data_IF_164115833357
#
_entry.id   IF_164115833357
#
_cell.length_a   1.000
_cell.length_b   1.000
_cell.length_c   1.000
_cell.angle_alpha   90.00
_cell.angle_beta   90.00
_cell.angle_gamma   90.00
#
_symmetry.space_group_name_H-M   'P 1'
#
loop_
_entity.id
_entity.type
_entity.pdbx_description
1 polymer ?
#
# COMPACT_ATOMS: atom_id res chain seq x y z
N UNK A 1 26.61 -37.35 -35.37
CA UNK A 1 26.61 -36.62 -33.68
C UNK A 1 26.63 -35.35 -33.60
N UNK A 2 26.84 -34.46 -34.28
CA UNK A 2 27.03 -33.04 -33.96
C UNK A 2 25.35 -32.07 -33.88
N UNK A 3 24.56 -32.48 -34.43
CA UNK A 3 23.06 -32.28 -34.53
C UNK A 3 22.10 -32.35 -32.54
N UNK A 4 22.64 -33.26 -32.15
CA UNK A 4 22.43 -33.35 -30.91
C UNK A 4 23.00 -32.15 -29.68
N UNK A 5 23.76 -31.97 -30.51
CA UNK A 5 24.95 -31.58 -29.40
C UNK A 5 24.55 -29.75 -29.07
N UNK A 6 23.76 -29.46 -30.29
CA UNK A 6 23.37 -27.98 -30.58
C UNK A 6 22.00 -27.86 -29.61
N UNK A 7 21.15 -28.80 -30.18
CA UNK A 7 19.92 -28.15 -29.67
C UNK A 7 19.78 -28.36 -27.89
N UNK A 8 20.81 -29.66 -27.36
CA UNK A 8 20.78 -29.43 -25.79
C UNK A 8 21.09 -28.00 -25.25
N UNK A 9 22.23 -27.37 -25.72
CA UNK A 9 22.95 -25.92 -26.04
C UNK A 9 21.70 -24.98 -25.73
N UNK A 10 20.93 -25.14 -26.98
CA UNK A 10 19.61 -23.82 -27.18
C UNK A 10 18.77 -24.57 -26.13
N UNK A 11 18.56 -25.54 -25.77
CA UNK A 11 17.42 -26.03 -24.43
C UNK A 11 17.99 -25.67 -23.00
N UNK A 12 19.35 -25.47 -22.94
CA UNK A 12 19.83 -25.25 -21.75
C UNK A 12 20.13 -23.43 -21.67
N UNK A 13 20.14 -22.80 -22.56
CA UNK A 13 19.67 -21.50 -22.55
C UNK A 13 18.44 -20.89 -22.29
N UNK A 14 17.81 -21.58 -23.50
CA UNK A 14 16.53 -20.87 -22.54
C UNK A 14 15.67 -21.32 -21.06
N UNK A 15 16.36 -22.25 -20.66
CA UNK A 15 16.06 -22.90 -19.56
C UNK A 15 16.82 -21.51 -18.09
N UNK A 16 17.68 -21.31 -18.67
CA UNK A 16 18.73 -19.98 -18.23
C UNK A 16 18.05 -18.39 -18.25
N UNK A 17 17.07 -18.61 -19.60
CA UNK A 17 16.12 -17.23 -19.35
C UNK A 17 14.73 -16.96 -18.71
N UNK A 18 14.92 -18.08 -17.42
CA UNK A 18 13.41 -18.07 -16.53
C UNK A 18 13.91 -17.02 -15.82
N UNK A 19 14.06 -15.81 -15.76
CA UNK A 19 14.12 -14.74 -14.78
C UNK A 19 13.07 -15.31 -13.75
N UNK A 20 13.16 -15.51 -12.33
CA UNK A 20 12.58 -15.52 -11.53
C UNK A 20 11.00 -14.57 -11.94
N UNK A 21 10.14 -14.54 -12.49
CA UNK A 21 9.01 -13.85 -11.82
C UNK A 21 8.74 -14.22 -10.51
N UNK A 22 8.80 -12.94 -9.42
CA UNK A 22 8.24 -12.81 -8.30
C UNK A 22 7.17 -13.95 -8.17
N UNK A 23 7.01 -15.25 -7.88
CA UNK A 23 5.84 -15.82 -8.01
C UNK A 23 5.05 -15.27 -6.61
N UNK A 24 4.91 -14.16 -6.19
CA UNK A 24 4.18 -14.02 -5.23
C UNK A 24 2.60 -15.16 -4.56
N UNK A 25 2.93 -15.52 -3.39
CA UNK A 25 2.16 -16.66 -2.98
C UNK A 25 0.54 -16.54 -3.24
N UNK A 26 0.26 -17.13 -4.22
CA UNK A 26 -0.92 -16.68 -4.71
C UNK A 26 -2.34 -16.41 -3.71
N UNK A 27 -2.02 -17.34 -2.44
CA UNK A 27 -2.89 -17.60 -0.92
C UNK A 27 -3.19 -16.42 -0.53
N UNK A 28 -2.00 -15.54 -0.75
CA UNK A 28 -1.83 -14.30 0.20
C UNK A 28 -2.22 -12.77 -0.36
N UNK A 29 -2.83 -13.72 -1.81
CA UNK A 29 -2.86 -12.11 -2.70
C UNK A 29 -4.76 -12.04 -2.42
N UNK A 30 -4.81 -10.34 -2.02
CA UNK A 30 -6.52 -10.00 -2.24
C UNK A 30 -6.62 -8.61 -2.12
N UNK A 31 -7.61 -8.34 -3.13
CA UNK A 31 -7.87 -7.03 -3.14
C UNK A 31 -8.21 -6.10 -2.39
N UNK A 32 -7.25 -4.93 -2.03
CA UNK A 32 -7.52 -3.87 -1.05
C UNK A 32 -9.02 -3.14 -0.93
N UNK A 33 -9.47 -3.31 -2.34
CA UNK A 33 -10.00 -2.00 -2.87
C UNK A 33 -9.78 -1.26 -3.29
N UNK A 34 -10.22 -0.06 -3.99
CA UNK A 34 -10.44 0.96 -4.36
C UNK A 34 -9.85 2.51 -3.54
N UNK A 35 -8.94 2.90 -4.27
CA UNK A 35 -8.47 3.70 -3.44
C UNK A 35 -9.14 5.41 -4.09
N UNK A 36 -9.32 6.60 -3.48
CA UNK A 36 -10.25 7.48 -3.42
C UNK A 36 -10.32 8.33 -4.89
N UNK A 37 -8.99 7.62 -5.59
CA UNK A 37 -8.78 8.40 -7.34
C UNK A 37 -8.89 7.10 -8.24
N UNK A 38 -10.02 6.08 -7.72
CA UNK A 38 -10.00 4.61 -8.20
C UNK A 38 -8.95 3.76 -8.95
N UNK A 39 -8.06 4.19 -8.24
CA UNK A 39 -7.24 3.25 -8.12
C UNK A 39 -7.18 1.80 -8.08
N UNK A 40 -7.33 0.82 -8.41
CA UNK A 40 -6.76 -0.49 -7.85
C UNK A 40 -6.07 -1.24 -6.73
N UNK A 41 -6.37 -1.60 -5.63
CA UNK A 41 -4.61 -1.82 -5.15
C UNK A 41 -5.37 -3.78 -4.60
N UNK A 42 -4.11 -3.92 -4.20
CA UNK A 42 -3.69 -5.59 -4.02
C UNK A 42 -2.92 -5.97 -2.93
N UNK A 43 -3.12 -6.45 -2.01
CA UNK A 43 -1.75 -7.01 -1.40
C UNK A 43 -1.22 -7.82 -1.71
N UNK A 44 0.06 -8.21 -1.90
CA UNK A 44 0.66 -9.23 -2.22
C UNK A 44 1.43 -10.51 -1.43
N UNK A 45 2.11 -9.86 -0.36
CA UNK A 45 2.32 -10.54 0.87
C UNK A 45 2.53 -9.61 1.83
N UNK A 46 2.54 -10.84 3.09
CA UNK A 46 2.27 -9.96 4.33
C UNK A 46 3.05 -10.84 5.63
N UNK A 47 3.28 -10.29 6.56
CA UNK A 47 3.54 -10.91 7.64
C UNK A 47 4.79 -10.60 8.60
N UNK A 48 5.76 -11.55 9.15
CA UNK A 48 6.75 -10.88 9.71
C UNK A 48 8.06 -11.22 8.86
N UNK A 49 9.57 -10.19 8.89
CA UNK A 49 10.52 -10.58 8.31
C UNK A 49 11.48 -11.52 8.87
N UNK A 50 12.28 -12.26 8.70
CA UNK A 50 13.75 -12.71 9.42
C UNK A 50 13.68 -12.26 10.83
N UNK A 51 13.50 -11.01 11.12
CA UNK A 51 13.59 -10.24 12.33
C UNK A 51 12.49 -10.10 13.39
N UNK A 52 11.81 -10.47 13.06
CA UNK A 52 10.31 -10.69 13.21
C UNK A 52 9.39 -9.12 13.27
N UNK A 53 10.11 -8.29 12.56
CA UNK A 53 9.26 -6.93 12.19
C UNK A 53 8.28 -7.45 11.19
N UNK A 54 6.77 -6.96 11.77
CA UNK A 54 5.67 -6.69 10.12
C UNK A 54 5.69 -5.92 9.13
N UNK A 55 5.34 -6.91 8.20
CA UNK A 55 5.39 -5.93 6.77
C UNK A 55 4.51 -6.24 5.87
N UNK A 56 4.35 -5.76 4.53
CA UNK A 56 3.44 -5.91 3.72
C UNK A 56 3.84 -5.18 2.58
N UNK A 57 3.65 -5.43 1.54
CA UNK A 57 3.61 -5.52 0.10
C UNK A 57 2.34 -5.69 -0.75
N UNK A 58 2.40 -4.22 -1.21
CA UNK A 58 0.70 -4.00 -1.84
C UNK A 58 1.54 -3.55 -3.27
N UNK A 59 0.43 -3.25 -4.36
CA UNK A 59 0.51 -3.58 -6.15
C UNK A 59 -0.92 -2.31 -6.04
N UNK A 60 -0.57 -1.63 -6.81
CA UNK A 60 -1.32 -0.52 -7.30
C UNK A 60 -1.85 -0.64 -8.74
N UNK A 61 -2.67 -0.91 -9.39
CA UNK A 61 -2.53 -0.80 -10.72
C UNK A 61 -3.45 0.32 -11.62
N UNK A 62 -3.19 0.98 -12.65
CA UNK A 62 -3.44 2.51 -12.92
C UNK A 62 -4.85 1.94 -13.77
N UNK A 63 -5.74 2.09 -13.30
CA UNK A 63 -7.22 2.17 -13.71
C UNK A 63 -7.66 3.42 -14.05
N UNK A 64 -6.88 4.75 -13.81
CA UNK A 64 -7.19 6.18 -13.67
C UNK A 64 -6.07 6.23 -14.50
N UNK A 65 -6.29 7.26 -16.19
CA UNK A 65 -5.05 7.68 -16.62
C UNK A 65 -4.70 8.89 -16.37
N UNK A 66 -5.24 9.75 -15.98
CA UNK A 66 -4.88 11.36 -15.21
C UNK A 66 -3.43 10.75 -14.32
N UNK A 67 -4.17 9.73 -13.49
CA UNK A 67 -3.29 9.69 -12.41
C UNK A 67 -1.70 8.21 -12.93
N UNK A 68 -1.76 7.90 -14.00
CA UNK A 68 -0.96 7.39 -14.89
C UNK A 68 -0.18 8.00 -15.23
N UNK A 69 -0.95 9.08 -15.96
CA UNK A 69 0.05 10.52 -16.39
C UNK A 69 0.72 10.98 -15.86
N UNK A 70 0.13 11.47 -14.53
CA UNK A 70 1.31 12.21 -13.53
C UNK A 70 2.07 11.86 -12.75
N UNK A 71 2.06 10.11 -13.10
CA UNK A 71 3.08 9.37 -12.54
C UNK A 71 4.36 8.87 -13.59
N UNK A 72 3.64 9.33 -14.69
CA UNK A 72 4.96 8.98 -15.98
C UNK A 72 5.65 10.07 -15.96
N UNK A 73 5.17 11.40 -15.93
CA UNK A 73 5.63 13.04 -15.98
C UNK A 73 6.63 13.35 -14.63
N UNK A 74 6.35 12.30 -13.21
CA UNK A 74 7.23 12.38 -12.39
C UNK A 74 8.28 11.26 -12.64
N UNK A 75 7.55 9.96 -13.14
CA UNK A 75 9.67 9.25 -13.62
C UNK A 75 9.82 10.20 -14.63
N UNK A 76 9.87 10.73 -15.56
CA UNK A 76 10.60 11.61 -16.72
C UNK A 76 11.31 12.62 -16.13
N UNK A 77 10.42 13.49 -15.21
CA UNK A 77 10.80 15.11 -14.75
C UNK A 77 11.99 14.69 -13.54
N UNK A 78 11.48 14.08 -12.75
CA UNK A 78 12.21 13.45 -11.26
C UNK A 78 13.23 12.72 -11.32
N UNK A 79 13.11 11.90 -11.83
CA UNK A 79 14.22 10.75 -12.21
C UNK A 79 14.69 10.51 -13.90
N UNK A 80 14.51 11.45 -14.63
CA UNK A 80 15.14 11.18 -16.00
C UNK A 80 14.76 10.10 -16.77
N UNK A 81 13.80 9.28 -16.38
CA UNK A 81 13.19 8.39 -17.00
C UNK A 81 13.15 9.12 -19.16
N UNK A 82 13.39 8.23 -19.62
CA UNK A 82 13.00 8.19 -21.22
C UNK A 82 11.56 8.53 -21.24
N UNK A 83 10.88 9.36 -22.13
CA UNK A 83 9.22 8.70 -22.67
C UNK A 83 8.72 7.48 -22.56
N UNK A 84 9.18 6.65 -23.87
CA UNK A 84 9.55 5.47 -23.62
C UNK A 84 9.34 4.63 -22.61
N UNK A 85 10.44 4.94 -21.97
CA UNK A 85 10.67 3.33 -20.30
C UNK A 85 9.46 4.19 -19.91
N UNK A 86 9.04 5.64 -19.25
CA UNK A 86 8.44 6.08 -18.44
C UNK A 86 7.03 5.85 -18.90
N UNK A 87 6.60 5.76 -20.01
CA UNK A 87 5.32 5.07 -21.12
C UNK A 87 4.92 3.76 -20.99
N UNK A 88 6.02 2.91 -20.24
CA UNK A 88 5.46 1.44 -20.32
C UNK A 88 5.03 1.13 -18.80
N UNK A 89 4.92 2.41 -17.94
CA UNK A 89 4.60 2.50 -16.80
C UNK A 89 2.86 1.31 -16.74
N UNK A 90 2.28 0.47 -16.17
CA UNK A 90 1.76 -0.49 -16.11
C UNK A 90 1.29 -0.67 -14.57
N UNK A 91 1.89 -1.17 -13.40
CA UNK A 91 1.80 -1.23 -11.92
C UNK A 91 2.81 -0.73 -11.19
N UNK A 92 2.81 -0.34 -9.86
CA UNK A 92 3.56 0.10 -9.01
C UNK A 92 3.09 -0.94 -8.14
N UNK A 93 4.60 -1.48 -7.09
CA UNK A 93 4.65 -1.96 -5.98
C UNK A 93 5.16 -1.42 -4.70
N UNK A 94 4.84 -1.50 -3.60
CA UNK A 94 5.32 -0.24 -2.49
C UNK A 94 5.35 -1.57 -0.97
N UNK A 95 6.52 -1.74 -0.81
CA UNK A 95 6.74 -1.94 0.27
C UNK A 95 6.26 -1.38 1.91
N UNK A 96 5.81 -2.19 2.64
CA UNK A 96 5.46 -1.49 4.40
C UNK A 96 6.45 -2.29 5.28
N UNK A 97 6.74 -1.35 5.87
CA UNK A 97 7.69 -2.01 7.43
C UNK A 97 6.49 -1.44 8.64
N UNK A 98 6.01 -2.13 9.63
CA UNK A 98 5.27 -1.55 11.05
C UNK A 98 5.41 -1.98 11.79
N UNK A 99 5.13 -0.96 13.23
CA UNK A 99 5.80 -0.83 14.48
C UNK A 99 5.45 -2.08 15.23
N UNK A 100 5.96 -2.95 15.78
CA UNK A 100 5.53 -4.11 16.51
C UNK A 100 4.26 -3.89 17.95
N UNK A 101 4.11 -2.66 18.16
CA UNK A 101 2.34 -2.20 18.42
C UNK A 101 1.64 -1.85 17.70
N UNK A 102 1.49 -1.80 16.15
CA UNK A 102 1.01 -1.62 15.01
C UNK A 102 0.60 -0.10 15.29
N UNK A 103 1.25 1.09 15.46
CA UNK A 103 0.66 2.40 15.68
C UNK A 103 1.51 2.97 14.56
N UNK A 104 2.72 3.11 13.88
CA UNK A 104 2.70 3.27 13.11
C UNK A 104 3.71 2.27 11.79
N UNK A 105 4.12 3.05 10.72
CA UNK A 105 4.73 2.48 9.75
C UNK A 105 5.61 3.16 8.92
N UNK A 106 6.53 2.50 7.89
CA UNK A 106 6.97 3.11 7.40
C UNK A 106 6.99 2.87 5.72
N UNK A 107 6.97 3.43 4.60
CA UNK A 107 8.02 2.60 3.49
C UNK A 107 8.76 2.68 2.95
N UNK A 108 8.90 0.95 2.88
CA UNK A 108 10.57 0.20 2.12
C UNK A 108 10.99 0.37 1.19
N UNK A 109 9.50 0.82 0.35
CA UNK A 109 10.53 1.19 -1.51
C UNK A 109 8.86 1.64 -2.06
N UNK A 110 9.67 1.47 -2.86
CA UNK A 110 8.39 2.00 -4.33
C UNK A 110 9.67 1.70 -5.32
N UNK A 111 8.36 0.65 -6.19
CA UNK A 111 8.90 -0.10 -7.86
C UNK A 111 7.90 -0.17 -8.50
N UNK A 112 8.34 0.67 -9.84
CA UNK A 112 7.39 0.58 -10.95
C UNK A 112 7.78 -0.38 -11.86
N UNK A 113 6.80 -1.03 -12.86
CA UNK A 113 6.55 -1.71 -13.35
C UNK A 113 6.08 -1.95 -14.75
N UNK A 114 6.80 -2.58 -16.05
CA UNK A 114 5.92 -3.08 -16.94
C UNK A 114 5.04 -3.54 -17.12
N UNK A 115 4.00 -3.88 -18.07
CA UNK A 115 3.05 -4.90 -17.95
C UNK A 115 3.62 -6.23 -18.42
N UNK A 116 5.22 -6.43 -18.39
CA UNK A 116 6.19 -7.78 -18.27
C UNK A 116 6.54 -8.15 -17.14
N UNK A 117 6.33 -6.76 -15.94
CA UNK A 117 7.17 -7.46 -14.81
C UNK A 117 8.51 -7.01 -14.56
N UNK A 118 9.12 -6.30 -15.39
CA UNK A 118 9.93 -5.62 -15.58
C UNK A 118 10.17 -4.41 -15.04
N UNK A 119 11.05 -4.05 -14.06
CA UNK A 119 11.57 -2.72 -13.39
C UNK A 119 11.79 -1.74 -14.08
N UNK A 120 11.01 -0.84 -13.83
CA UNK A 120 11.76 0.15 -14.83
C UNK A 120 11.85 1.47 -14.07
N UNK A 121 11.83 1.44 -12.65
CA UNK A 121 12.32 2.55 -11.52
C UNK A 121 11.99 1.94 -10.31
N UNK A 122 13.00 1.92 -9.47
CA UNK A 122 13.01 1.63 -8.16
C UNK A 122 13.33 2.99 -7.27
N UNK A 123 12.59 3.21 -5.67
CA UNK A 123 13.57 3.70 -5.07
C UNK A 123 13.40 3.18 -4.12
N UNK A 124 14.53 2.75 -2.60
CA UNK A 124 14.48 2.39 -1.18
C UNK A 124 14.22 2.72 -0.36
N UNK A 125 13.92 3.35 0.63
CA UNK A 125 13.84 4.06 1.90
C UNK A 125 14.36 3.12 3.16
N UNK A 126 15.51 3.88 3.31
CA UNK A 126 16.16 3.25 4.26
C UNK A 126 17.14 4.68 4.96
N UNK A 127 18.29 4.45 6.12
CA UNK A 127 18.88 5.20 6.92
C UNK A 127 19.66 6.01 6.16
N UNK A 128 20.18 5.40 5.37
CA UNK A 128 21.72 5.57 4.61
C UNK A 128 21.59 7.04 3.54
N UNK A 129 20.94 7.28 3.56
CA UNK A 129 20.73 9.26 2.98
C UNK A 129 19.84 10.02 3.63
N UNK A 130 19.74 11.27 3.83
CA UNK A 130 18.76 12.21 3.95
C UNK A 130 17.35 11.98 2.94
N UNK A 131 17.81 12.01 1.51
CA UNK A 131 16.77 11.95 0.08
C UNK A 131 16.21 10.31 -0.07
N UNK A 132 16.47 9.38 0.86
CA UNK A 132 15.68 7.88 1.15
C UNK A 132 15.33 7.72 2.53
N UNK A 133 15.73 8.42 3.78
CA UNK A 133 15.28 8.59 5.00
C UNK A 133 13.87 7.83 4.90
N UNK A 134 13.78 6.85 5.39
CA UNK A 134 12.61 5.62 6.07
C UNK A 134 12.13 6.65 6.81
N UNK A 135 10.60 7.29 6.81
CA UNK A 135 10.08 7.71 8.01
C UNK A 135 9.12 7.04 8.58
N UNK A 136 8.57 7.11 9.93
CA UNK A 136 7.45 6.55 10.35
C UNK A 136 6.55 7.27 10.82
N UNK A 137 5.38 6.94 10.28
CA UNK A 137 3.77 7.69 9.58
C UNK A 137 3.24 6.78 10.99
N UNK A 138 1.95 8.11 11.73
CA UNK A 138 0.89 7.00 12.55
C UNK A 138 0.21 6.26 11.26
N UNK A 139 -0.51 5.60 11.97
CA UNK A 139 -1.37 4.89 11.30
C UNK A 139 -2.56 5.45 11.38
N UNK A 140 -3.07 6.44 12.61
CA UNK A 140 -4.30 6.81 12.43
C UNK A 140 -4.43 8.05 11.98
N UNK A 141 -3.43 8.88 11.34
CA UNK A 141 -3.19 9.87 10.54
C UNK A 141 -3.65 9.64 8.73
N UNK A 142 -3.44 8.06 8.57
CA UNK A 142 -4.05 7.65 7.14
C UNK A 142 -4.55 6.54 7.43
N UNK A 143 -6.10 6.68 8.05
CA UNK A 143 -6.89 6.09 8.56
C UNK A 143 -8.10 5.70 7.12
N UNK A 144 -7.90 4.38 6.47
CA UNK A 144 -8.64 4.13 5.30
C UNK A 144 -8.00 4.07 4.13
N UNK A 145 -6.44 4.83 4.06
CA UNK A 145 -5.81 4.15 3.17
C UNK A 145 -5.17 3.21 2.90
N UNK A 146 -4.40 2.91 1.72
CA UNK A 146 -3.56 1.57 1.56
C UNK A 146 -2.70 1.07 2.41
N UNK A 147 -1.53 1.42 2.91
CA UNK A 147 -0.91 1.02 4.34
C UNK A 147 -1.58 0.62 5.37
N UNK A 148 -2.73 1.86 5.76
CA UNK A 148 -3.80 1.49 6.71
C UNK A 148 -4.58 -0.10 6.92
N UNK A 149 -4.81 -0.13 5.42
CA UNK A 149 -5.54 -1.82 5.04
C UNK A 149 -4.29 -2.67 5.25
N UNK A 150 -3.56 -2.53 4.88
CA UNK A 150 -2.63 -3.75 4.61
C UNK A 150 -1.69 -4.10 6.28
N UNK A 151 -1.88 -3.02 6.92
CA UNK A 151 -1.87 -3.16 8.41
C UNK A 151 -2.38 -4.31 8.98
N UNK A 152 -3.60 -4.15 8.59
CA UNK A 152 -4.72 -5.26 9.26
C UNK A 152 -4.08 -6.90 8.72
N UNK A 153 -3.57 -7.13 7.78
CA UNK A 153 -3.19 -8.25 7.52
C UNK A 153 -1.61 -8.36 8.50
N UNK A 154 -0.70 -7.57 8.04
CA UNK A 154 0.60 -7.65 8.24
C UNK A 154 0.60 -7.65 10.20
N UNK A 155 -0.33 -7.34 11.07
CA UNK A 155 -0.50 -7.28 12.17
C UNK A 155 -1.38 -8.55 12.81
N UNK A 156 -1.80 -9.52 11.79
CA UNK A 156 -2.79 -10.28 11.99
C UNK A 156 -4.21 -10.03 12.72
N UNK A 157 -4.61 -8.81 12.75
CA UNK A 157 -6.07 -8.14 13.19
C UNK A 157 -7.20 -7.89 12.25
N UNK A 158 -7.86 -8.93 13.03
CA UNK A 158 -8.99 -8.87 12.54
C UNK A 158 -10.04 -7.98 11.65
N UNK A 159 -10.41 -7.72 10.41
CA UNK A 159 -11.45 -6.61 9.97
C UNK A 159 -12.95 -6.42 10.96
N UNK A 160 -13.04 -7.36 11.56
CA UNK A 160 -14.42 -7.02 12.94
C UNK A 160 -13.94 -6.18 13.76
N UNK A 161 -13.10 -5.58 14.65
CA UNK A 161 -12.66 -5.38 15.81
C UNK A 161 -12.72 -3.79 15.35
N UNK A 162 -12.64 -2.80 14.52
CA UNK A 162 -12.75 -1.57 14.54
C UNK A 162 -13.86 -1.05 13.75
N UNK A 163 -14.67 -1.91 13.37
CA UNK A 163 -16.53 -1.30 13.49
C UNK A 163 -17.33 -1.60 14.78
N UNK A 164 -16.92 -2.29 15.59
CA UNK A 164 -17.00 -2.17 16.76
C UNK A 164 -16.80 -0.76 18.00
N UNK A 165 -15.75 -0.85 17.74
CA UNK A 165 -15.00 0.18 18.62
C UNK A 165 -15.62 1.82 17.90
N UNK A 166 -15.98 2.22 16.80
CA UNK A 166 -16.46 3.45 16.31
C UNK A 166 -17.85 3.66 17.07
N UNK A 167 -18.99 2.19 16.78
CA UNK A 167 -19.92 2.43 17.08
C UNK A 167 -20.11 2.71 18.08
N UNK A 168 -19.10 2.46 19.49
CA UNK A 168 -19.56 2.31 20.63
C UNK A 168 -18.77 3.88 21.24
N UNK A 169 -17.96 4.41 20.68
CA UNK A 169 -17.77 5.82 20.77
C UNK A 169 -18.98 6.74 20.42
N UNK A 170 -19.56 6.55 19.88
CA UNK A 170 -21.03 7.08 19.17
C UNK A 170 -21.68 6.95 19.95
N UNK A 171 -22.65 6.18 20.59
CA UNK A 171 -23.31 5.94 21.48
C UNK A 171 -22.96 6.46 22.67
N UNK A 172 -22.16 6.34 23.36
CA UNK A 172 -21.61 7.58 24.18
C UNK A 172 -21.95 9.11 24.44
N UNK A 173 -21.65 9.29 22.77
CA UNK A 173 -21.69 11.18 23.11
C UNK A 173 -23.39 11.35 22.70
N UNK A 174 -24.20 10.93 22.93
CA UNK A 174 -25.38 11.08 22.83
C UNK A 174 -26.67 11.45 24.05
N UNK A 175 -26.09 11.06 25.29
CA UNK A 175 -26.64 11.14 26.34
C UNK A 175 -26.30 11.90 27.47
N UNK A 176 -25.83 13.00 26.83
CA UNK A 176 -25.66 14.50 28.23
C UNK A 176 -26.30 15.93 27.51
N UNK A 177 -27.14 15.98 27.12
CA UNK A 177 -27.54 17.79 27.34
C UNK A 177 -29.04 17.31 27.35
N UNK A 178 -29.81 16.87 28.45
CA UNK A 178 -30.80 17.50 28.97
C UNK A 178 -30.86 18.61 30.38
N UNK A 179 -30.47 19.88 29.68
CA UNK A 179 -30.57 20.77 31.15
C UNK A 179 -32.15 21.06 31.12
N UNK A 180 -32.69 21.00 32.48
CA UNK A 180 -34.50 21.35 32.86
C UNK A 180 -34.42 22.66 32.54
N UNK A 181 -35.50 23.28 31.78
CA UNK A 181 -35.81 24.56 31.38
C UNK A 181 -36.09 25.17 32.87
N UNK A 182 -35.89 26.06 33.50
CA UNK A 182 -36.18 26.88 34.39
C UNK A 182 -37.39 28.03 33.90
N UNK A 183 -38.37 27.61 34.53
CA UNK A 183 -39.97 28.19 34.69
C UNK A 183 -39.42 29.69 35.07
N UNK A 184 -39.66 31.02 34.23
CA UNK A 184 -40.43 32.18 34.82
C UNK A 184 -41.09 32.47 34.86
N UNK A 185 -41.89 32.82 36.61
CA UNK A 185 -42.59 33.37 36.91
C UNK A 185 -42.94 34.85 36.50
N UNK A 186 -44.18 35.28 35.84
CA UNK A 186 -43.96 36.49 35.71
C UNK A 186 -44.79 37.06 36.84
N UNK A 187 -44.74 38.27 37.36
CA UNK A 187 -45.25 38.65 38.16
C UNK A 187 -46.06 40.12 37.47
N UNK A 188 -47.41 39.99 37.93
CA UNK A 188 -48.78 41.16 37.38
C UNK A 188 -47.82 42.13 38.82
N UNK A 189 -47.84 43.16 37.96
CA UNK A 189 -48.19 44.71 39.49
C UNK A 189 -49.42 45.06 38.52
N UNK A 190 -50.19 45.80 39.75
CA UNK A 190 -50.94 46.61 39.68
C UNK A 190 -51.26 48.16 39.36
#
# INVERSE_FOLDING_TARGET
>A
MKKFTVCALILGLVALMAVPSFAWDAAKQKQLGQDKNKMTWYILDYGKDANGVPFAVSRKYYTNATIKNDTIELLMSKFGLSPEKAGSLYFTEYGYEYTPDGKQFAQTYVRHYDMLGNEIHGTVYDDSSEATKKEFIALSAVAGSTPAKAAQYALGRSVASETKATAAKKSTAKKSSTVPAKRVVRAKKK
#
